data_IF_891197867685
#
_entry.id   IF_891197867685
#
_cell.length_a   1.000
_cell.length_b   1.000
_cell.length_c   1.000
_cell.angle_alpha   90.00
_cell.angle_beta   90.00
_cell.angle_gamma   90.00
#
_symmetry.space_group_name_H-M   'P 1'
#
loop_
_entity.id
_entity.type
_entity.pdbx_description
1 polymer ?
#
# COMPACT_ATOMS: atom_id res chain seq x y z
N UNK A 1 -1.35 0.88 43.69
CA UNK A 1 -1.04 2.28 43.34
C UNK A 1 -1.78 2.09 41.59
N UNK A 2 -1.19 1.14 40.76
CA UNK A 2 -1.57 0.53 39.27
C UNK A 2 -2.65 -0.38 39.64
N UNK A 3 -3.36 -0.25 39.76
CA UNK A 3 -4.37 -0.88 39.87
C UNK A 3 -5.97 -0.58 39.62
N UNK A 4 -5.33 0.48 40.48
CA UNK A 4 -7.28 1.97 40.71
C UNK A 4 -6.81 2.71 39.38
N UNK A 5 -6.05 3.30 38.73
CA UNK A 5 -6.34 3.70 37.76
C UNK A 5 -6.25 2.89 36.23
N UNK A 6 -6.07 1.74 36.39
CA UNK A 6 -7.08 0.94 35.17
C UNK A 6 -8.65 0.93 35.31
N UNK A 7 -8.41 0.76 36.56
CA UNK A 7 -10.40 0.93 36.69
C UNK A 7 -11.20 2.60 36.55
N UNK A 8 -10.31 2.80 36.60
CA UNK A 8 -10.74 4.43 36.52
C UNK A 8 -11.29 4.55 35.07
N UNK A 9 -10.18 4.12 34.05
CA UNK A 9 -10.10 4.44 32.61
C UNK A 9 -11.56 3.67 32.12
N UNK A 10 -11.61 2.19 32.87
CA UNK A 10 -13.01 1.31 32.48
C UNK A 10 -14.17 1.92 32.57
N UNK A 11 -14.23 2.86 33.55
CA UNK A 11 -15.60 3.77 34.19
C UNK A 11 -16.13 4.80 33.05
N UNK A 12 -14.85 5.23 32.43
CA UNK A 12 -14.99 6.16 31.31
C UNK A 12 -16.18 6.20 30.33
N UNK A 13 -15.34 5.04 29.54
CA UNK A 13 -15.64 4.23 28.18
C UNK A 13 -17.12 3.69 28.42
N UNK A 14 -18.03 3.60 29.59
CA UNK A 14 -19.04 2.67 29.81
C UNK A 14 -20.30 3.09 29.43
N UNK A 15 -20.34 4.99 29.02
CA UNK A 15 -21.54 5.95 29.25
C UNK A 15 -21.70 6.15 28.15
N UNK A 16 -21.76 5.56 26.83
CA UNK A 16 -22.71 5.84 25.13
C UNK A 16 -22.83 4.86 24.54
N UNK A 17 -23.80 3.46 25.45
CA UNK A 17 -23.98 2.54 24.87
C UNK A 17 -25.39 2.31 25.13
N UNK A 18 -26.15 3.20 25.51
CA UNK A 18 -27.40 3.70 25.99
C UNK A 18 -28.74 5.02 25.19
N UNK A 19 -28.71 4.92 24.14
CA UNK A 19 -29.74 5.41 23.39
C UNK A 19 -30.26 4.40 22.14
N UNK A 20 -31.04 3.81 22.18
CA UNK A 20 -31.55 2.94 21.44
C UNK A 20 -32.52 3.08 20.21
N UNK A 21 -32.71 2.29 19.07
CA UNK A 21 -33.77 2.93 18.35
C UNK A 21 -35.19 3.06 18.66
N UNK A 22 -36.44 4.15 18.00
CA UNK A 22 -37.75 3.64 18.52
C UNK A 22 -38.22 4.62 17.11
N UNK A 23 -38.86 3.60 16.65
CA UNK A 23 -39.41 4.73 15.01
C UNK A 23 -41.11 5.02 15.53
N UNK A 24 -41.82 5.51 15.01
CA UNK A 24 -42.60 6.43 14.29
C UNK A 24 -43.46 7.69 14.96
N UNK A 25 -44.23 8.47 14.60
CA UNK A 25 -44.88 9.17 14.30
C UNK A 25 -45.50 10.94 14.60
N UNK A 26 -45.09 11.15 14.04
CA UNK A 26 -45.76 12.68 14.19
C UNK A 26 -46.37 13.22 14.86
N UNK A 27 -45.53 15.10 14.17
CA UNK A 27 -46.87 16.44 14.59
C UNK A 27 -45.85 17.41 15.66
N UNK A 28 -44.94 17.96 15.05
CA UNK A 28 -44.80 19.49 16.21
C UNK A 28 -46.45 20.23 16.20
N UNK A 29 -45.85 21.51 17.12
CA UNK A 29 -44.93 22.24 17.36
C UNK A 29 -44.44 23.11 18.32
N UNK A 30 -43.41 23.39 18.22
CA UNK A 30 -42.79 25.23 18.86
C UNK A 30 -42.52 24.97 20.18
N UNK A 31 -41.32 25.64 20.40
CA UNK A 31 -41.02 26.35 21.27
C UNK A 31 -39.59 26.01 22.17
N UNK A 32 -38.48 26.39 22.46
CA UNK A 32 -37.66 27.13 23.88
C UNK A 32 -35.99 26.89 23.23
N UNK A 33 -36.13 28.22 22.91
CA UNK A 33 -34.56 28.85 23.21
C UNK A 33 -32.91 27.62 22.70
N UNK A 34 -31.91 28.70 22.09
CA UNK A 34 -31.20 27.72 21.54
C UNK A 34 -30.08 27.78 22.69
N UNK A 35 -29.79 26.47 23.06
CA UNK A 35 -28.37 26.67 24.64
C UNK A 35 -27.45 26.61 22.78
N UNK A 36 -26.65 27.39 23.52
CA UNK A 36 -25.53 27.78 22.91
C UNK A 36 -24.13 27.55 23.47
N UNK A 37 -24.13 25.78 23.12
CA UNK A 37 -23.14 24.95 23.81
C UNK A 37 -21.90 25.48 22.97
N UNK A 38 -21.39 26.81 22.79
CA UNK A 38 -19.78 26.83 22.08
C UNK A 38 -19.05 26.31 23.82
N UNK A 39 -18.80 25.25 23.95
CA UNK A 39 -17.28 24.86 24.70
C UNK A 39 -16.38 24.78 23.84
N UNK A 40 -15.92 25.59 23.51
CA UNK A 40 -15.13 26.12 22.72
C UNK A 40 -13.77 24.88 23.16
N UNK A 41 -13.01 24.31 23.36
CA UNK A 41 -12.11 23.84 23.71
C UNK A 41 -11.10 24.76 23.57
N UNK A 42 -10.33 25.29 24.35
CA UNK A 42 -9.50 26.10 24.72
C UNK A 42 -8.13 25.52 24.05
N UNK A 43 -7.93 26.47 22.94
CA UNK A 43 -6.44 26.03 22.35
C UNK A 43 -5.52 25.69 23.06
N UNK A 44 -5.77 26.35 24.03
CA UNK A 44 -4.01 26.07 24.87
C UNK A 44 -4.23 24.99 25.42
N UNK A 45 -5.34 23.95 26.13
CA UNK A 45 -5.39 22.72 26.53
C UNK A 45 -5.46 21.56 25.44
N UNK A 46 -5.64 22.36 24.09
CA UNK A 46 -5.59 20.97 22.74
C UNK A 46 -3.49 21.23 22.74
N UNK A 47 -2.98 22.13 22.64
CA UNK A 47 -1.85 22.49 22.12
C UNK A 47 -0.99 21.85 23.47
N UNK A 48 -1.18 22.06 24.69
CA UNK A 48 -0.74 21.70 25.91
C UNK A 48 -0.93 19.89 26.09
N UNK A 49 -2.29 19.45 25.86
CA UNK A 49 -2.26 17.78 25.08
C UNK A 49 -1.29 17.46 24.01
N UNK A 50 -1.53 18.20 22.95
CA UNK A 50 -0.57 17.56 22.13
C UNK A 50 0.59 17.62 22.45
N UNK A 51 1.22 18.60 23.32
CA UNK A 51 2.42 18.59 23.62
C UNK A 51 2.96 16.97 24.69
N UNK A 52 1.99 17.44 25.76
CA UNK A 52 2.25 15.63 26.62
C UNK A 52 2.07 14.65 25.39
N UNK A 53 1.70 14.79 24.69
CA UNK A 53 1.42 13.69 23.72
C UNK A 53 2.54 13.11 22.85
N UNK A 54 3.21 14.31 22.03
CA UNK A 54 4.48 14.67 21.79
C UNK A 54 5.92 14.10 22.87
N UNK A 55 5.77 14.35 23.95
CA UNK A 55 6.03 14.11 25.30
C UNK A 55 5.98 12.50 25.76
N UNK A 56 5.18 12.17 25.24
CA UNK A 56 4.95 10.49 25.57
C UNK A 56 5.46 9.72 24.01
N UNK A 57 5.09 10.07 23.08
CA UNK A 57 5.77 9.54 21.96
C UNK A 57 7.06 9.96 21.64
N UNK A 58 7.81 10.92 22.55
CA UNK A 58 9.69 11.10 22.24
C UNK A 58 9.92 9.95 23.09
N UNK A 59 9.48 9.22 24.11
CA UNK A 59 9.84 8.08 24.86
C UNK A 59 9.76 6.97 24.12
N UNK A 60 8.90 7.19 23.48
CA UNK A 60 8.83 5.55 22.15
C UNK A 60 9.86 5.88 21.18
N UNK A 61 10.39 7.40 20.99
CA UNK A 61 11.20 7.49 19.56
C UNK A 61 12.03 6.94 19.23
N UNK A 62 12.56 6.58 18.31
CA UNK A 62 14.09 6.20 18.09
C UNK A 62 14.30 6.97 16.67
N UNK A 63 15.12 7.58 17.93
CA UNK A 63 15.83 8.58 16.83
C UNK A 63 17.28 8.44 16.20
N UNK A 64 17.99 8.92 15.28
CA UNK A 64 18.62 9.10 14.05
C UNK A 64 18.43 8.01 13.12
N UNK A 65 19.26 7.49 12.36
CA UNK A 65 19.04 6.46 11.25
C UNK A 65 19.00 5.51 11.25
N UNK A 66 17.55 4.91 10.96
CA UNK A 66 17.60 3.77 11.52
C UNK A 66 18.61 2.16 10.37
N UNK A 67 19.53 2.21 10.78
CA UNK A 67 20.77 1.40 9.86
C UNK A 67 20.34 0.03 10.30
N UNK A 68 20.32 -0.70 9.20
CA UNK A 68 19.70 -2.23 9.56
C UNK A 68 18.61 -2.48 9.64
N UNK A 69 17.42 -1.52 9.37
CA UNK A 69 16.18 -1.94 9.57
C UNK A 69 15.31 -1.60 8.26
N UNK A 70 15.69 -0.81 7.53
CA UNK A 70 15.75 -0.40 6.12
C UNK A 70 16.81 -0.96 5.36
N UNK A 71 16.19 -1.23 3.76
CA UNK A 71 17.31 -1.91 3.13
C UNK A 71 18.78 -0.95 2.77
N UNK A 72 20.10 -1.12 2.86
CA UNK A 72 21.31 -0.85 2.48
C UNK A 72 21.11 0.26 1.39
N UNK A 73 20.27 -0.15 0.70
CA UNK A 73 20.71 0.91 -0.85
C UNK A 73 19.99 1.95 -0.73
N UNK A 74 19.10 2.25 0.17
CA UNK A 74 18.35 3.49 0.60
C UNK A 74 19.11 4.22 1.19
N UNK A 75 19.74 5.63 0.22
CA UNK A 75 21.23 6.91 0.91
C UNK A 75 20.07 6.92 2.05
N UNK A 76 21.12 7.84 2.66
CA UNK A 76 20.71 8.64 4.48
C UNK A 76 19.91 9.97 3.93
N UNK A 77 18.93 10.20 4.38
CA UNK A 77 17.94 11.54 4.62
C UNK A 77 18.91 12.87 5.12
N UNK A 78 19.54 13.61 4.51
CA UNK A 78 20.68 14.53 5.19
C UNK A 78 19.69 15.75 5.33
N UNK A 79 18.78 15.75 5.45
CA UNK A 79 18.19 17.00 5.54
C UNK A 79 17.29 17.56 6.73
N UNK A 80 17.40 17.72 7.78
CA UNK A 80 17.06 17.64 9.43
C UNK A 80 17.60 16.35 10.23
N UNK A 81 16.43 16.27 11.21
CA UNK A 81 17.20 14.85 11.93
C UNK A 81 16.07 14.22 11.98
N UNK A 82 16.27 12.89 11.85
CA UNK A 82 15.02 11.33 12.14
C UNK A 82 14.78 11.62 13.47
N UNK A 83 13.67 11.79 13.61
CA UNK A 83 12.99 12.43 15.26
C UNK A 83 12.37 10.86 15.82
N UNK A 84 12.26 10.25 14.87
CA UNK A 84 11.36 8.78 14.88
C UNK A 84 11.39 7.84 14.22
N UNK A 85 11.93 6.35 14.60
CA UNK A 85 11.60 5.69 13.24
C UNK A 85 11.13 4.35 14.03
N UNK A 86 10.37 3.54 13.17
CA UNK A 86 9.52 2.53 13.81
C UNK A 86 8.81 1.51 12.72
N UNK A 87 8.68 0.23 13.13
CA UNK A 87 7.79 -0.80 11.94
C UNK A 87 6.38 -0.39 12.42
N UNK A 88 5.90 -0.27 10.94
CA UNK A 88 4.54 0.08 10.52
C UNK A 88 3.72 -1.17 10.45
N UNK A 89 4.25 -2.35 10.47
CA UNK A 89 3.70 -3.19 10.30
C UNK A 89 3.19 -3.88 9.12
N UNK A 90 2.98 -4.94 8.47
CA UNK A 90 2.75 -5.48 6.82
C UNK A 90 3.76 -4.72 6.16
N UNK A 91 5.03 -4.63 6.47
CA UNK A 91 6.16 -4.98 5.28
C UNK A 91 6.61 -3.37 5.42
N UNK A 92 6.20 -2.21 6.36
CA UNK A 92 6.28 -0.93 6.02
C UNK A 92 7.17 -0.19 7.07
N UNK A 93 7.88 0.27 7.01
CA UNK A 93 9.09 0.85 8.20
C UNK A 93 8.70 2.24 7.93
N UNK A 94 8.75 3.58 9.09
CA UNK A 94 7.95 4.70 8.96
C UNK A 94 9.31 5.51 9.76
N UNK A 95 9.64 6.27 9.23
CA UNK A 95 10.93 7.41 9.50
C UNK A 95 10.33 8.92 9.75
N UNK A 96 10.48 9.36 10.90
CA UNK A 96 9.69 11.01 11.20
C UNK A 96 11.21 12.11 10.94
N UNK A 97 11.32 12.76 10.35
CA UNK A 97 12.53 13.93 9.59
C UNK A 97 12.02 15.08 10.31
N UNK A 98 12.50 16.15 11.24
CA UNK A 98 12.10 17.43 11.54
C UNK A 98 13.34 18.08 11.86
N UNK A 99 13.21 19.29 11.75
CA UNK A 99 13.02 19.83 10.87
C UNK A 99 13.23 20.41 9.18
N UNK A 100 12.44 19.49 8.28
CA UNK A 100 12.85 19.61 6.55
C UNK A 100 11.94 20.24 5.94
N UNK A 101 11.73 20.51 4.50
CA UNK A 101 10.71 20.95 3.72
C UNK A 101 11.35 20.54 2.25
N UNK A 102 9.96 20.77 1.38
CA UNK A 102 9.74 21.01 0.03
C UNK A 102 10.86 20.10 -0.49
N UNK A 103 11.56 21.49 -0.50
CA UNK A 103 12.91 21.92 -1.75
C UNK A 103 13.99 20.60 -1.65
N UNK A 104 14.41 20.65 -0.35
CA UNK A 104 15.18 19.66 0.32
C UNK A 104 14.84 18.07 0.30
N UNK A 105 13.52 17.82 0.16
CA UNK A 105 13.11 16.43 -0.58
C UNK A 105 13.11 16.53 -2.07
N UNK A 106 13.14 17.34 -2.56
CA UNK A 106 13.46 17.58 -4.31
C UNK A 106 14.95 17.47 -4.16
N UNK A 107 15.62 18.17 -3.77
CA UNK A 107 16.95 17.68 -3.98
C UNK A 107 17.48 15.58 -3.36
N UNK A 108 16.99 15.68 -2.60
CA UNK A 108 16.82 13.99 -2.14
C UNK A 108 16.36 13.39 -3.29
N UNK A 109 15.18 12.99 -3.95
CA UNK A 109 14.90 12.36 -5.01
C UNK A 109 15.59 12.81 -6.15
N UNK A 110 16.10 13.84 -6.59
CA UNK A 110 17.00 14.01 -7.33
C UNK A 110 18.55 13.16 -7.20
N UNK A 111 18.90 13.04 -5.98
CA UNK A 111 19.81 12.06 -5.45
C UNK A 111 19.36 10.59 -5.57
N UNK A 112 18.21 10.34 -5.08
CA UNK A 112 17.87 8.64 -5.84
C UNK A 112 17.64 8.44 -6.83
N UNK A 113 17.19 9.77 -7.92
CA UNK A 113 17.40 8.85 -9.23
C UNK A 113 18.55 8.86 -9.81
N UNK A 114 19.68 9.81 -9.37
CA UNK A 114 21.17 9.58 -9.46
C UNK A 114 21.92 7.86 -9.22
N UNK A 115 21.08 7.82 -8.06
CA UNK A 115 21.59 6.30 -7.51
C UNK A 115 20.94 4.74 -7.93
N UNK A 116 20.10 5.32 -9.33
CA UNK A 116 19.60 4.20 -10.00
C UNK A 116 18.10 4.27 -9.37
N UNK A 117 17.32 4.77 -8.76
CA UNK A 117 15.81 4.79 -8.24
C UNK A 117 14.87 5.19 -9.61
N UNK A 118 13.59 4.81 -9.73
CA UNK A 118 13.02 5.54 -10.29
C UNK A 118 11.82 6.41 -9.93
N UNK A 119 12.28 7.54 -10.13
CA UNK A 119 11.33 8.47 -9.08
C UNK A 119 10.54 9.38 -9.77
N UNK A 120 8.88 8.81 -9.53
CA UNK A 120 7.62 8.87 -9.98
C UNK A 120 7.16 9.70 -8.96
N UNK A 121 6.19 10.95 -9.41
CA UNK A 121 5.87 12.05 -9.02
C UNK A 121 6.73 12.66 -7.98
N UNK A 122 6.13 13.81 -7.07
CA UNK A 122 7.07 14.88 -6.39
C UNK A 122 7.20 13.79 -4.57
N UNK A 123 7.00 12.46 -4.80
CA UNK A 123 6.67 12.08 -3.34
C UNK A 123 6.55 10.03 -3.13
N UNK A 124 7.81 9.98 -4.16
CA UNK A 124 8.07 8.36 -4.51
C UNK A 124 9.04 8.05 -5.39
N UNK A 125 9.64 7.01 -4.69
CA UNK A 125 11.00 6.96 -5.36
C UNK A 125 11.44 5.16 -5.06
N UNK A 126 11.05 4.39 -6.10
CA UNK A 126 11.74 2.70 -6.00
C UNK A 126 12.89 2.34 -6.87
N UNK A 127 13.37 1.53 -6.28
CA UNK A 127 14.58 0.44 -6.68
C UNK A 127 14.17 -1.19 -6.86
N UNK A 128 14.23 -1.97 -7.42
CA UNK A 128 13.78 -3.24 -7.53
C UNK A 128 12.11 -3.53 -6.97
N UNK A 129 12.13 -4.05 -5.27
CA UNK A 129 11.23 -4.30 -4.20
C UNK A 129 11.31 -2.91 -3.30
N UNK A 130 12.13 -1.80 -3.31
CA UNK A 130 12.49 -1.34 -2.91
C UNK A 130 11.80 -0.18 -2.70
N UNK A 131 10.52 0.50 -2.33
CA UNK A 131 10.04 1.33 -2.25
C UNK A 131 9.99 2.46 -1.47
N UNK A 132 10.04 3.79 -1.37
CA UNK A 132 9.75 4.88 -0.63
C UNK A 132 8.83 5.79 -0.93
N UNK A 133 7.66 5.84 -0.03
CA UNK A 133 6.71 6.83 -0.05
C UNK A 133 6.92 8.11 0.59
N UNK A 134 6.89 9.25 -0.13
CA UNK A 134 7.11 10.49 0.86
C UNK A 134 5.70 10.94 1.26
N UNK A 135 5.72 11.77 2.69
CA UNK A 135 4.67 12.49 2.77
C UNK A 135 4.60 13.74 4.08
N UNK A 136 4.37 14.83 3.98
CA UNK A 136 4.35 15.78 4.73
C UNK A 136 3.28 15.62 5.94
N UNK A 137 3.39 15.23 7.29
CA UNK A 137 2.41 14.92 8.41
C UNK A 137 2.54 16.52 9.45
N UNK A 138 2.83 17.46 8.65
CA UNK A 138 2.67 19.37 8.98
C UNK A 138 3.81 20.25 8.08
N UNK A 139 4.05 21.42 7.97
CA UNK A 139 4.89 21.63 7.50
C UNK A 139 6.63 22.01 7.67
N UNK A 140 6.84 21.05 8.39
CA UNK A 140 8.39 20.73 8.40
C UNK A 140 8.93 19.34 8.84
N UNK A 141 7.78 18.37 9.22
CA UNK A 141 7.50 17.23 9.48
C UNK A 141 7.19 16.14 8.14
N UNK A 142 8.60 15.53 7.73
CA UNK A 142 8.45 14.81 6.89
C UNK A 142 8.26 13.75 7.28
N UNK A 143 7.59 12.73 6.78
CA UNK A 143 7.42 10.98 6.77
C UNK A 143 8.17 10.29 5.50
N UNK A 144 9.02 9.32 5.83
CA UNK A 144 9.64 8.34 5.05
C UNK A 144 8.52 7.13 5.45
N UNK A 145 8.44 6.16 4.21
CA UNK A 145 7.74 5.22 4.57
C UNK A 145 8.60 3.79 3.67
N UNK A 146 8.74 3.49 3.98
CA UNK A 146 9.97 2.30 3.52
C UNK A 146 9.30 0.94 3.39
N UNK A 147 9.13 0.41 1.99
CA UNK A 147 8.46 -1.07 1.90
C UNK A 147 9.66 -1.91 1.27
N UNK A 148 10.10 -3.04 1.53
CA UNK A 148 10.44 -4.00 0.71
C UNK A 148 9.69 -4.96 0.48
N UNK A 149 8.56 -5.33 -0.65
CA UNK A 149 7.92 -6.05 -0.69
C UNK A 149 8.50 -8.08 -0.79
N UNK A 150 10.15 -7.72 -1.67
CA UNK A 150 10.72 -8.68 -1.48
C UNK A 150 10.53 -8.83 -3.12
N UNK A 151 11.54 -10.21 -3.61
CA UNK A 151 11.22 -10.85 -4.67
C UNK A 151 10.74 -12.06 -4.42
N UNK A 152 9.59 -12.78 -4.71
CA UNK A 152 9.81 -14.59 -5.59
C UNK A 152 9.92 -15.22 -6.43
N UNK A 153 10.40 -16.20 -6.28
CA UNK A 153 10.73 -17.47 -7.30
C UNK A 153 9.40 -17.02 -8.36
N UNK A 154 9.94 -17.34 -9.92
CA UNK A 154 8.85 -17.16 -10.23
C UNK A 154 7.68 -18.46 -10.77
N UNK A 155 6.70 -18.46 -10.24
CA UNK A 155 5.98 -19.20 -9.42
C UNK A 155 5.36 -20.29 -10.54
N UNK A 156 4.95 -21.31 -10.82
CA UNK A 156 4.13 -22.29 -11.63
C UNK A 156 2.93 -22.18 -12.08
N UNK A 157 2.35 -21.03 -12.79
CA UNK A 157 1.35 -20.72 -13.52
C UNK A 157 0.57 -21.49 -14.02
N UNK A 158 -1.16 -21.09 -14.75
CA UNK A 158 -1.63 -22.02 -15.44
C UNK A 158 -1.25 -21.94 -16.84
N UNK A 159 -1.15 -22.69 -17.54
CA UNK A 159 -0.87 -22.74 -18.88
C UNK A 159 0.54 -22.69 -19.17
N UNK A 160 1.52 -22.69 -18.33
CA UNK A 160 2.67 -23.15 -18.65
C UNK A 160 3.60 -21.73 -18.62
N UNK A 161 2.72 -20.30 -18.04
CA UNK A 161 3.29 -19.57 -18.42
C UNK A 161 4.79 -19.07 -17.93
N UNK A 162 5.65 -18.68 -19.16
CA UNK A 162 7.60 -19.04 -18.71
C UNK A 162 7.48 -17.44 -18.22
N UNK A 163 8.60 -17.42 -17.08
CA UNK A 163 9.42 -15.86 -16.51
C UNK A 163 9.87 -15.08 -17.95
N UNK A 164 9.32 -13.68 -17.17
CA UNK A 164 10.06 -12.87 -18.12
C UNK A 164 11.14 -12.76 -18.05
N UNK A 165 12.00 -12.15 -19.31
CA UNK A 165 13.53 -12.00 -19.69
C UNK A 165 14.02 -11.04 -18.92
N UNK A 166 13.33 -9.81 -19.13
CA UNK A 166 13.30 -8.59 -18.22
C UNK A 166 12.23 -8.69 -16.49
N UNK A 167 13.06 -7.14 -15.82
CA UNK A 167 11.84 -7.08 -14.86
C UNK A 167 11.94 -8.27 -13.75
N UNK A 168 11.81 -7.58 -12.65
CA UNK A 168 11.58 -7.93 -10.84
C UNK A 168 10.13 -8.63 -11.00
N UNK A 169 9.98 -9.55 -10.33
CA UNK A 169 8.35 -9.75 -10.10
C UNK A 169 8.37 -8.92 -8.65
N UNK A 170 7.14 -8.08 -8.23
CA UNK A 170 7.18 -7.25 -6.91
C UNK A 170 6.54 -8.45 -5.95
N UNK A 171 7.03 -8.53 -5.30
CA UNK A 171 5.69 -8.93 -4.12
C UNK A 171 5.66 -10.50 -4.51
N UNK A 172 4.43 -10.95 -4.07
CA UNK A 172 4.29 -12.52 -4.59
C UNK A 172 3.15 -12.18 -5.39
N UNK A 173 3.01 -13.53 -6.41
CA UNK A 173 1.60 -13.63 -7.05
C UNK A 173 0.74 -13.75 -6.35
N UNK A 174 -0.65 -12.81 -6.78
CA UNK A 174 -1.73 -13.23 -5.94
C UNK A 174 -2.63 -13.87 -6.60
N UNK A 175 -3.03 -15.34 -6.13
CA UNK A 175 -3.65 -16.48 -6.65
C UNK A 175 -4.88 -16.56 -5.83
N UNK A 176 -6.28 -15.84 -5.99
CA UNK A 176 -7.55 -15.96 -4.86
C UNK A 176 -7.71 -17.32 -4.94
N UNK A 177 -8.83 -18.15 -4.05
CA UNK A 177 -9.54 -19.31 -4.39
C UNK A 177 -10.52 -18.67 -4.44
N UNK A 178 -10.94 -19.26 -5.74
CA UNK A 178 -12.53 -18.74 -6.49
C UNK A 178 -13.52 -19.86 -5.74
N UNK A 179 -14.63 -19.59 -5.28
CA UNK A 179 -16.18 -19.76 -4.56
C UNK A 179 -16.64 -20.25 -5.65
N UNK A 180 -17.10 -21.25 -5.29
CA UNK A 180 -18.55 -22.14 -6.27
C UNK A 180 -19.19 -21.00 -7.07
N UNK A 181 -19.53 -20.27 -6.46
CA UNK A 181 -20.26 -19.10 -7.60
C UNK A 181 -19.67 -18.38 -8.78
N UNK A 182 -18.32 -18.55 -8.38
CA UNK A 182 -17.58 -17.82 -9.67
C UNK A 182 -17.27 -19.09 -10.68
N UNK A 183 -17.00 -20.31 -10.04
CA UNK A 183 -16.77 -21.43 -11.22
C UNK A 183 -18.39 -21.55 -11.68
N UNK A 184 -19.45 -21.53 -10.98
CA UNK A 184 -20.83 -21.45 -11.56
C UNK A 184 -20.75 -20.20 -13.18
N UNK A 185 -20.97 -18.81 -12.25
CA UNK A 185 -20.54 -17.99 -13.71
C UNK A 185 -19.33 -18.10 -15.08
N UNK A 186 -18.49 -18.89 -14.64
CA UNK A 186 -17.47 -19.60 -15.52
C UNK A 186 -16.12 -19.04 -15.24
N UNK A 187 -15.57 -19.03 -14.26
CA UNK A 187 -14.56 -18.35 -13.69
C UNK A 187 -13.60 -19.26 -12.79
N UNK A 188 -12.35 -20.04 -13.83
CA UNK A 188 -11.81 -21.18 -12.91
C UNK A 188 -10.53 -21.30 -12.41
N UNK A 189 -10.21 -19.91 -12.75
CA UNK A 189 -8.71 -19.20 -12.57
C UNK A 189 -8.83 -17.65 -12.93
N UNK A 190 -7.54 -17.08 -11.20
CA UNK A 190 -7.59 -15.84 -11.73
C UNK A 190 -5.90 -15.71 -10.55
N UNK A 191 -4.93 -15.08 -11.35
CA UNK A 191 -3.73 -14.83 -10.62
C UNK A 191 -3.31 -12.96 -11.36
N UNK A 192 -3.10 -12.55 -10.29
CA UNK A 192 -2.37 -10.87 -10.41
C UNK A 192 -0.75 -10.91 -9.93
N UNK A 193 -0.38 -9.96 -10.95
CA UNK A 193 0.71 -10.18 -10.28
C UNK A 193 1.89 -8.63 -11.51
N UNK A 194 2.94 -8.51 -10.75
CA UNK A 194 3.61 -6.87 -11.42
C UNK A 194 4.65 -7.36 -11.28
N UNK A 195 5.18 -6.88 -12.70
CA UNK A 195 7.16 -6.79 -12.99
C UNK A 195 7.24 -5.11 -12.49
N UNK A 196 8.53 -4.96 -12.54
CA UNK A 196 9.17 -3.98 -11.95
C UNK A 196 10.66 -3.71 -12.73
N UNK A 197 11.28 -2.58 -12.82
CA UNK A 197 12.49 -2.48 -13.47
C UNK A 197 12.19 -2.56 -14.83
N UNK A 198 11.21 -2.11 -15.59
CA UNK A 198 11.05 -2.57 -17.13
C UNK A 198 10.78 -1.80 -17.75
N UNK A 199 10.86 -1.54 -19.08
CA UNK A 199 9.83 -0.56 -19.82
C UNK A 199 8.70 -1.03 -20.79
N UNK A 200 8.26 -0.46 -21.32
CA UNK A 200 6.64 -0.77 -21.86
C UNK A 200 6.71 -1.83 -22.69
N UNK A 201 7.86 -1.83 -23.81
CA UNK A 201 7.98 -2.52 -24.82
C UNK A 201 8.67 -3.91 -24.02
N UNK A 202 8.77 -3.94 -22.84
CA UNK A 202 9.87 -5.28 -22.09
C UNK A 202 8.50 -6.10 -21.59
N UNK A 203 7.38 -5.36 -21.00
CA UNK A 203 6.11 -5.85 -20.91
C UNK A 203 5.42 -6.84 -22.37
N UNK A 204 4.90 -5.86 -23.29
CA UNK A 204 4.80 -6.24 -25.14
C UNK A 204 6.28 -7.49 -25.03
N UNK A 205 6.88 -7.22 -25.24
CA UNK A 205 8.18 -8.60 -25.22
C UNK A 205 7.47 -10.28 -24.53
N UNK A 206 7.45 -9.46 -22.96
CA UNK A 206 6.89 -10.95 -22.21
C UNK A 206 5.54 -11.62 -22.69
N UNK A 207 4.59 -10.84 -23.44
CA UNK A 207 3.48 -10.91 -24.25
C UNK A 207 4.00 -11.76 -25.42
N UNK A 208 4.92 -11.13 -26.16
CA UNK A 208 5.27 -12.00 -27.25
C UNK A 208 5.72 -13.35 -27.32
N UNK A 209 6.74 -13.62 -25.90
CA UNK A 209 7.30 -14.49 -25.67
C UNK A 209 6.10 -15.69 -25.40
N UNK A 210 5.27 -15.41 -24.90
CA UNK A 210 4.62 -16.71 -24.69
C UNK A 210 3.62 -16.80 -26.00
N UNK A 211 3.38 -16.15 -26.92
CA UNK A 211 3.20 -16.65 -28.15
C UNK A 211 4.07 -17.45 -28.86
N UNK A 212 5.17 -17.09 -28.72
CA UNK A 212 6.36 -18.01 -28.79
C UNK A 212 6.34 -19.75 -28.42
N UNK A 213 6.01 -19.94 -27.09
CA UNK A 213 5.37 -20.71 -26.31
C UNK A 213 4.35 -21.36 -26.21
N UNK A 214 3.20 -21.33 -27.81
CA UNK A 214 2.46 -22.03 -28.57
C UNK A 214 0.94 -21.04 -27.73
N UNK A 215 0.80 -19.67 -27.25
CA UNK A 215 -0.11 -18.53 -26.66
C UNK A 215 -0.42 -18.58 -27.78
N UNK A 216 -2.07 -17.82 -28.53
CA UNK A 216 -2.73 -17.41 -29.57
C UNK A 216 -2.80 -16.05 -28.94
N UNK A 217 -2.53 -14.89 -29.80
CA UNK A 217 -2.54 -13.59 -29.34
C UNK A 217 -1.56 -13.04 -29.50
N UNK A 218 -2.01 -11.26 -29.35
CA UNK A 218 -0.62 -10.27 -29.23
C UNK A 218 -0.57 -9.27 -28.14
N UNK A 219 0.46 -8.42 -28.59
CA UNK A 219 0.28 -7.31 -28.25
C UNK A 219 0.19 -7.23 -26.76
N UNK A 220 -0.89 -7.62 -26.50
CA UNK A 220 -1.07 -6.67 -24.68
C UNK A 220 -1.73 -8.09 -24.28
N UNK A 221 -2.65 -9.04 -25.10
CA UNK A 221 -3.14 -10.26 -24.74
C UNK A 221 -3.25 -11.63 -25.60
N UNK A 222 -3.12 -12.39 -25.14
CA UNK A 222 -3.00 -14.25 -25.56
C UNK A 222 -3.39 -15.07 -24.52
N UNK A 223 -3.99 -16.26 -25.50
CA UNK A 223 -4.89 -17.48 -25.19
C UNK A 223 -3.95 -17.95 -25.46
N UNK A 224 -4.90 -19.33 -24.38
CA UNK A 224 -4.17 -20.89 -24.58
C UNK A 224 -5.44 -21.41 -23.64
N UNK A 225 -5.96 -22.86 -24.65
CA UNK A 225 -6.98 -23.79 -24.04
C UNK A 225 -6.19 -24.34 -23.14
N UNK A 226 -6.35 -24.52 -21.80
CA UNK A 226 -6.30 -25.18 -20.89
C UNK A 226 -7.22 -26.54 -19.89
N UNK A 227 -7.53 -27.43 -19.75
CA UNK A 227 -8.03 -28.13 -18.54
C UNK A 227 -8.12 -28.01 -16.92
N UNK A 228 -9.10 -27.51 -16.62
CA UNK A 228 -9.13 -27.71 -14.92
C UNK A 228 -10.31 -28.21 -14.50
N UNK A 229 -9.46 -28.88 -13.62
CA UNK A 229 -10.73 -30.25 -12.94
C UNK A 229 -11.60 -31.00 -13.96
N UNK A 230 -11.25 -31.11 -14.99
CA UNK A 230 -12.05 -31.95 -16.29
C UNK A 230 -12.88 -30.79 -17.43
N UNK A 231 -12.92 -29.26 -16.97
CA UNK A 231 -13.28 -28.23 -17.59
C UNK A 231 -12.72 -27.88 -18.58
N UNK A 232 -12.67 -27.85 -19.63
CA UNK A 232 -12.13 -26.68 -20.80
C UNK A 232 -12.51 -25.57 -21.02
N UNK A 233 -11.06 -24.85 -20.15
CA UNK A 233 -11.26 -22.97 -20.25
C UNK A 233 -10.61 -22.92 -21.19
N UNK A 234 -10.81 -21.37 -21.11
CA UNK A 234 -9.45 -20.56 -21.96
C UNK A 234 -9.20 -20.02 -21.30
N UNK A 235 -7.62 -19.65 -20.91
CA UNK A 235 -6.83 -18.71 -20.34
C UNK A 235 -6.69 -17.54 -21.36
N UNK A 236 -6.40 -16.87 -20.22
CA UNK A 236 -5.85 -15.39 -20.93
C UNK A 236 -4.93 -14.64 -19.85
N UNK A 237 -3.85 -14.52 -20.98
CA UNK A 237 -2.49 -13.17 -19.86
C UNK A 237 -2.74 -12.15 -20.63
N UNK A 238 -3.08 -11.28 -19.56
CA UNK A 238 -3.17 -10.03 -20.51
C UNK A 238 -2.15 -9.14 -19.47
N UNK A 239 -1.33 -8.31 -20.52
CA UNK A 239 -0.71 -6.67 -20.00
C UNK A 239 -1.52 -5.74 -19.87
N UNK A 240 -1.72 -5.25 -18.71
CA UNK A 240 -3.13 -4.17 -18.14
C UNK A 240 -2.50 -2.77 -18.20
N UNK A 241 -1.93 -2.33 -17.82
CA UNK A 241 -1.33 -1.59 -17.64
C UNK A 241 0.06 -0.86 -17.37
N UNK A 242 1.01 0.08 -17.68
CA UNK A 242 2.25 0.26 -17.55
C UNK A 242 2.46 1.58 -17.12
N UNK A 243 3.14 1.96 -16.19
CA UNK A 243 3.27 3.24 -15.22
C UNK A 243 4.59 3.05 -14.37
N UNK A 244 5.58 4.22 -14.36
CA UNK A 244 6.62 4.45 -13.57
C UNK A 244 8.12 3.00 -13.97
N UNK A 245 8.30 2.18 -14.75
CA UNK A 245 8.95 1.37 -15.18
C UNK A 245 8.06 -0.37 -14.40
N UNK A 246 7.07 -0.06 -14.26
CA UNK A 246 5.71 -0.94 -13.94
C UNK A 246 5.06 -1.34 -14.08
N UNK A 247 4.88 -2.78 -14.49
CA UNK A 247 3.68 -3.36 -15.56
C UNK A 247 2.80 -4.15 -14.91
N UNK A 248 1.46 -4.62 -14.66
CA UNK A 248 0.86 -5.16 -14.43
C UNK A 248 0.05 -6.26 -15.09
N UNK A 249 0.20 -7.33 -14.59
CA UNK A 249 -0.27 -8.51 -15.51
C UNK A 249 -1.54 -9.34 -14.49
N UNK A 250 -2.57 -9.89 -15.67
CA UNK A 250 -4.02 -10.54 -14.97
C UNK A 250 -3.68 -12.27 -15.93
N UNK A 251 -3.53 -12.76 -15.34
CA UNK A 251 -4.21 -14.69 -16.10
C UNK A 251 -5.55 -14.74 -15.24
N UNK A 252 -6.12 -14.93 -16.27
CA UNK A 252 -7.76 -15.80 -16.01
C UNK A 252 -8.04 -16.91 -16.91
N UNK A 253 -8.84 -17.96 -16.02
CA UNK A 253 -8.70 -18.87 -17.39
C UNK A 253 -10.78 -18.98 -17.04
N UNK A 254 -11.31 -18.90 -18.09
CA UNK A 254 -13.24 -18.97 -18.18
C UNK A 254 -13.41 -20.04 -19.13
N UNK A 255 -14.49 -20.88 -18.45
CA UNK A 255 -14.68 -22.09 -19.06
C UNK A 255 -15.65 -21.80 -20.24
N UNK A 256 -15.11 -22.45 -21.43
CA UNK A 256 -16.00 -22.44 -22.95
C UNK A 256 -16.89 -22.85 -23.29
N UNK A 257 -17.43 -21.72 -23.77
CA UNK A 257 -19.02 -22.43 -23.99
C UNK A 257 -19.61 -23.19 -24.96
#
# INVERSE_FOLDING_TARGET
MKKLIIILLCLVLGLWLFTGCGNNSASQPENKTPVNDNEGFDEEEIDEAMEDLEEALSYLATPGWPEGKIPDVIPEYTYGEVTNSGDGGDGEYYILISPTNKDELAEYLALLEEEGFTVSDDDYARIGTVAIRFQFNSRDTLQMIVTDLGTSEWPKLLGDVLPPDAGTLYGEVYIPELSESDKEYGQYYTASFSLVDLTEEDCVAFIDKQVSAGWEGSYDMVFKDVTIDGVECRAMLQFVQYYDGQGDFILEAWKQQ
#
